data_IF_853676731074
#
_entry.id   IF_853676731074
#
_cell.length_a   1.000
_cell.length_b   1.000
_cell.length_c   1.000
_cell.angle_alpha   90.00
_cell.angle_beta   90.00
_cell.angle_gamma   90.00
#
_symmetry.space_group_name_H-M   'P 1'
#
loop_
_entity.id
_entity.type
_entity.pdbx_description
1 polymer ?
#
# COMPACT_ATOMS: atom_id res chain seq x y z
N UNK A 1 5.68 -22.54 1.24
CA UNK A 1 6.06 -22.24 -0.31
C UNK A 1 7.98 -22.46 -0.95
N UNK A 2 7.78 -22.22 -2.03
CA UNK A 2 9.36 -22.18 -2.92
C UNK A 2 10.37 -22.45 -2.26
N UNK A 3 10.36 -22.25 -0.91
CA UNK A 3 11.76 -22.06 -0.17
C UNK A 3 12.93 -20.59 -0.99
N UNK A 4 12.13 -20.01 -1.14
CA UNK A 4 12.92 -18.51 -1.88
C UNK A 4 13.70 -19.33 -3.26
N UNK A 5 13.32 -20.11 -4.06
CA UNK A 5 13.52 -20.39 -5.71
C UNK A 5 13.05 -19.05 -6.05
N UNK A 6 11.83 -18.80 -5.90
CA UNK A 6 11.31 -17.64 -6.46
C UNK A 6 10.71 -16.26 -5.61
N UNK A 7 11.25 -15.33 -6.11
CA UNK A 7 10.49 -13.70 -5.46
C UNK A 7 9.49 -13.49 -6.24
N UNK A 8 8.55 -12.73 -5.53
CA UNK A 8 7.42 -12.49 -5.94
C UNK A 8 7.71 -10.58 -5.59
N UNK A 9 8.68 -10.20 -6.42
CA UNK A 9 9.08 -8.67 -6.36
C UNK A 9 8.03 -7.95 -6.63
N UNK A 10 7.06 -7.79 -6.36
CA UNK A 10 5.65 -6.86 -6.79
C UNK A 10 4.92 -5.81 -5.80
N UNK A 11 4.78 -4.94 -6.42
CA UNK A 11 4.37 -3.95 -5.58
C UNK A 11 2.78 -3.33 -6.34
N UNK A 12 1.67 -3.58 -5.04
CA UNK A 12 0.41 -3.43 -5.60
C UNK A 12 0.16 -2.12 -4.95
N UNK A 13 -0.49 -1.28 -5.35
CA UNK A 13 -0.74 0.21 -5.43
C UNK A 13 -2.43 0.08 -5.42
N UNK A 14 -2.99 0.99 -4.06
CA UNK A 14 -4.57 1.27 -4.37
C UNK A 14 -4.32 2.61 -3.65
N UNK A 15 -4.72 3.46 -4.32
CA UNK A 15 -6.13 4.15 -3.26
C UNK A 15 -6.78 3.69 -2.44
N UNK A 16 -7.42 4.38 -0.83
CA UNK A 16 -8.08 3.64 0.17
C UNK A 16 -7.97 5.35 1.00
N UNK A 17 -8.97 4.92 1.63
CA UNK A 17 -9.71 5.92 3.21
C UNK A 17 -10.49 7.17 2.18
N UNK A 18 -11.03 7.57 4.10
CA UNK A 18 -11.76 8.68 3.25
C UNK A 18 -11.41 10.12 3.54
N UNK A 19 -12.45 10.82 3.34
CA UNK A 19 -12.35 12.61 3.80
C UNK A 19 -12.71 13.13 2.09
N UNK A 20 -12.98 12.31 1.18
CA UNK A 20 -13.42 12.76 -0.38
C UNK A 20 -14.67 12.53 -0.92
N UNK A 21 -15.26 12.28 -0.29
CA UNK A 21 -16.68 11.84 -0.26
C UNK A 21 -17.12 11.03 -1.37
N UNK A 22 -16.26 10.03 -1.85
CA UNK A 22 -16.75 8.49 -2.09
C UNK A 22 -18.09 8.11 -2.32
N UNK A 23 -18.82 7.12 -3.41
CA UNK A 23 -19.23 6.33 -3.44
C UNK A 23 -18.88 5.03 -2.82
N UNK A 24 -20.00 4.01 -2.28
CA UNK A 24 -19.74 2.97 -1.49
C UNK A 24 -18.64 2.14 -2.00
N UNK A 25 -17.93 1.49 -1.09
CA UNK A 25 -16.15 0.45 -1.59
C UNK A 25 -15.05 0.98 -2.48
N UNK A 26 -15.21 2.59 -1.92
CA UNK A 26 -14.04 3.81 -2.48
C UNK A 26 -13.27 4.11 -1.70
N UNK A 27 -13.82 4.32 -0.40
CA UNK A 27 -12.73 4.34 0.82
C UNK A 27 -12.45 4.00 2.06
N UNK A 28 -12.80 2.66 1.70
CA UNK A 28 -12.83 1.37 3.02
C UNK A 28 -11.05 1.50 3.09
N UNK A 29 -11.36 0.90 4.67
CA UNK A 29 -9.90 1.01 5.35
C UNK A 29 -9.65 -0.93 5.70
N UNK A 30 -9.26 -1.46 4.44
CA UNK A 30 -8.90 -3.03 4.10
C UNK A 30 -7.76 -3.61 5.10
N UNK A 31 -6.75 -2.40 5.46
CA UNK A 31 -5.34 -2.19 5.88
C UNK A 31 -5.58 -3.95 7.11
N UNK A 32 -6.48 -3.67 8.18
CA UNK A 32 -6.50 -4.26 8.80
C UNK A 32 -7.03 -5.88 8.52
N UNK A 33 -7.56 -6.17 7.48
CA UNK A 33 -7.67 -7.43 7.03
C UNK A 33 -6.40 -7.75 6.36
N UNK A 34 -6.17 -7.48 5.51
CA UNK A 34 -4.77 -7.17 4.86
C UNK A 34 -3.33 -7.98 5.77
N UNK A 35 -3.58 -7.24 6.76
CA UNK A 35 -2.01 -7.15 7.99
C UNK A 35 -2.52 -8.83 8.63
N UNK A 36 -3.40 -9.25 8.11
CA UNK A 36 -3.41 -10.60 8.64
C UNK A 36 -2.67 -11.88 7.95
N UNK A 37 -2.29 -11.29 6.66
CA UNK A 37 -1.76 -12.33 5.68
C UNK A 37 -0.20 -11.96 6.11
N UNK A 38 -0.02 -13.28 6.58
CA UNK A 38 1.91 -14.00 6.39
C UNK A 38 2.68 -13.38 4.98
N UNK A 39 3.56 -12.81 5.09
CA UNK A 39 4.59 -12.76 3.95
C UNK A 39 3.68 -11.17 3.28
N UNK A 40 2.70 -10.78 3.54
CA UNK A 40 2.57 -9.13 2.87
C UNK A 40 3.15 -8.12 3.52
N UNK A 41 3.84 -7.52 2.91
CA UNK A 41 4.41 -6.24 3.30
C UNK A 41 3.10 -5.24 3.39
N UNK A 42 2.69 -4.24 4.40
CA UNK A 42 1.59 -3.35 3.88
C UNK A 42 2.46 -2.04 4.33
N UNK A 43 1.96 -0.68 3.77
CA UNK A 43 2.77 0.76 3.30
C UNK A 43 1.51 1.67 3.03
N UNK A 44 1.16 2.90 4.54
CA UNK A 44 0.62 4.07 4.03
C UNK A 44 1.69 5.09 4.38
N UNK A 45 1.83 5.61 3.47
CA UNK A 45 2.60 7.16 3.18
C UNK A 45 1.77 7.80 3.98
N UNK A 46 1.86 8.79 4.36
CA UNK A 46 1.62 10.32 5.18
C UNK A 46 1.94 11.39 4.65
N UNK A 47 2.49 11.72 3.81
CA UNK A 47 3.40 12.62 3.38
C UNK A 47 3.72 12.83 1.81
N UNK A 48 4.33 13.78 1.48
CA UNK A 48 4.42 13.47 -0.02
C UNK A 48 6.07 12.99 -0.48
N UNK A 49 6.80 13.21 0.78
CA UNK A 49 8.51 12.89 0.97
C UNK A 49 8.43 11.11 1.19
N UNK A 50 7.40 10.79 2.69
CA UNK A 50 6.80 9.27 2.42
C UNK A 50 7.03 8.36 1.52
N UNK A 51 5.95 9.38 0.43
CA UNK A 51 5.34 8.26 -0.38
C UNK A 51 6.05 8.26 -1.54
N UNK A 52 7.25 9.09 -1.80
CA UNK A 52 8.38 9.02 -2.80
C UNK A 52 9.07 8.46 -1.86
N UNK A 53 9.54 8.23 -0.96
CA UNK A 53 10.89 7.25 -0.62
C UNK A 53 10.60 5.81 -0.45
N UNK A 54 9.14 5.78 0.09
CA UNK A 54 8.68 4.20 0.55
C UNK A 54 8.41 3.49 -0.98
N UNK A 55 7.69 4.53 -1.68
CA UNK A 55 7.37 3.91 -2.90
C UNK A 55 8.79 3.19 -3.96
N UNK A 56 9.54 4.41 -3.54
CA UNK A 56 11.00 3.49 -4.32
C UNK A 56 11.72 2.27 -3.25
N UNK A 57 11.58 2.32 -2.21
CA UNK A 57 11.68 1.41 -1.71
C UNK A 57 10.87 -0.28 -2.08
N UNK A 58 9.67 0.08 -1.81
CA UNK A 58 8.60 -0.83 -2.06
C UNK A 58 8.88 -1.74 -3.28
N UNK A 59 9.34 -1.01 -4.50
CA UNK A 59 9.09 -1.44 -5.56
C UNK A 59 11.05 -2.16 -6.08
N UNK A 60 11.55 -1.77 -4.93
CA UNK A 60 12.95 -2.72 -4.44
C UNK A 60 13.08 -3.92 -3.52
N UNK A 61 11.75 -3.98 -2.98
CA UNK A 61 11.87 -5.24 -2.16
C UNK A 61 11.18 -6.23 -2.75
N UNK A 62 12.02 -7.54 -2.38
CA UNK A 62 11.97 -8.81 -3.07
C UNK A 62 10.62 -9.46 -2.87
N UNK A 63 10.16 -8.88 -1.31
CA UNK A 63 8.88 -9.56 -1.19
C UNK A 63 7.36 -8.53 -1.36
N UNK A 64 6.36 -9.55 -1.49
CA UNK A 64 5.45 -8.50 -2.08
C UNK A 64 4.78 -7.33 -0.96
N UNK A 65 4.42 -6.22 -1.44
CA UNK A 65 4.26 -4.73 -0.76
C UNK A 65 2.97 -4.31 -1.58
N UNK A 66 2.10 -4.05 -0.82
CA UNK A 66 0.78 -3.65 -1.13
C UNK A 66 0.94 -2.12 -0.21
N UNK A 67 0.88 -1.61 -1.38
CA UNK A 67 0.99 0.68 -0.54
C UNK A 67 -0.39 1.01 -1.11
N UNK A 68 -0.54 1.09 -0.16
CA UNK A 68 -1.96 1.88 0.20
C UNK A 68 -1.90 3.63 0.46
N UNK A 69 -2.27 4.31 -0.88
CA UNK A 69 -2.02 5.54 -0.56
C UNK A 69 -3.76 6.76 0.03
N UNK A 70 -3.47 7.54 0.90
CA UNK A 70 -4.63 8.43 1.39
C UNK A 70 -5.29 8.47 0.10
N UNK A 71 -6.52 9.10 -0.43
CA UNK A 71 -7.10 9.15 -0.98
C UNK A 71 -7.05 11.09 -0.65
N UNK A 72 -7.65 11.11 0.14
CA UNK A 72 -7.14 12.46 1.35
C UNK A 72 -5.64 13.46 0.44
N UNK A 73 -4.70 12.05 0.90
CA UNK A 73 -3.64 12.87 0.76
C UNK A 73 -2.70 13.14 -0.81
N UNK A 74 -3.81 12.61 -1.75
CA UNK A 74 -3.65 13.02 -2.76
C UNK A 74 -2.68 14.41 -3.57
N UNK A 75 -3.95 15.55 -2.84
CA UNK A 75 -3.89 16.72 -3.37
C UNK A 75 -4.35 17.76 -2.09
N UNK A 76 -4.15 17.04 -0.85
CA UNK A 76 -4.49 17.65 0.25
C UNK A 76 -2.99 18.55 0.58
N UNK A 77 -3.22 20.10 1.41
CA UNK A 77 -1.62 20.59 1.67
C UNK A 77 -1.96 20.00 3.27
#
# INVERSE_FOLDING_TARGET
RTRSRFEPAITIRSPFGGGVRTPELHSDSLEGQLANIAGLKLVTPATAADAKGLLSSSIRDPDPVVFLEPLRGYRGI
#
